data_IF_097280612549
#
_entry.id   IF_097280612549
#
_cell.length_a   1.000
_cell.length_b   1.000
_cell.length_c   1.000
_cell.angle_alpha   90.00
_cell.angle_beta   90.00
_cell.angle_gamma   90.00
#
_symmetry.space_group_name_H-M   'P 1'
#
loop_
_entity.id
_entity.type
_entity.pdbx_description
1 polymer ?
#
# COMPACT_ATOMS: atom_id res chain seq x y z
N UNK A 1 8.98 -23.71 -10.52
CA UNK A 1 7.97 -23.22 -9.40
C UNK A 1 7.79 -21.72 -9.31
N UNK A 2 6.78 -21.46 -9.74
CA UNK A 2 6.58 -20.02 -10.00
C UNK A 2 6.45 -19.05 -8.76
N UNK A 3 7.36 -17.98 -8.64
CA UNK A 3 7.45 -17.17 -7.35
C UNK A 3 6.61 -15.81 -6.91
N UNK A 4 6.20 -15.52 -6.48
CA UNK A 4 5.37 -13.74 -7.06
C UNK A 4 6.17 -13.73 -5.53
N UNK A 5 6.43 -12.00 -5.43
CA UNK A 5 6.56 -10.68 -4.81
C UNK A 5 5.73 -9.73 -4.60
N UNK A 6 5.40 -9.72 -3.06
CA UNK A 6 4.72 -8.65 -2.32
C UNK A 6 5.52 -7.16 -2.01
N UNK A 7 4.97 -6.27 -2.73
CA UNK A 7 5.81 -5.26 -2.70
C UNK A 7 4.35 -4.23 -1.67
N UNK A 8 5.22 -3.92 -0.45
CA UNK A 8 4.37 -3.47 0.41
C UNK A 8 4.10 -1.64 0.03
N UNK A 9 3.88 -0.80 -0.95
CA UNK A 9 3.84 0.06 -1.01
C UNK A 9 2.62 1.02 -0.07
N UNK A 10 3.61 1.81 -0.09
CA UNK A 10 2.24 2.96 1.29
C UNK A 10 3.31 4.38 1.85
N UNK A 11 2.38 4.89 2.94
CA UNK A 11 3.49 6.25 2.70
C UNK A 11 4.73 6.30 3.55
N UNK A 12 5.60 7.21 2.86
CA UNK A 12 6.87 7.17 2.88
C UNK A 12 7.37 6.05 1.61
N UNK A 13 7.30 5.44 1.26
CA UNK A 13 7.79 4.30 0.48
C UNK A 13 7.11 4.45 -0.84
N UNK A 14 6.21 5.28 -1.44
CA UNK A 14 5.94 4.88 -2.65
C UNK A 14 6.04 6.42 -3.50
N UNK A 15 7.66 6.18 -3.37
CA UNK A 15 7.93 7.04 -4.54
C UNK A 15 8.45 7.32 -5.45
N UNK A 16 8.58 7.99 -6.51
CA UNK A 16 8.63 7.35 -7.93
C UNK A 16 10.05 7.37 -8.16
N UNK A 17 11.05 7.01 -7.71
CA UNK A 17 12.29 6.39 -7.88
C UNK A 17 11.78 4.90 -7.48
N UNK A 18 11.14 4.52 -6.01
CA UNK A 18 11.16 2.88 -6.00
C UNK A 18 9.75 2.33 -6.75
N UNK A 19 9.39 3.15 -7.75
CA UNK A 19 8.03 2.65 -7.58
C UNK A 19 8.61 2.29 -9.77
N UNK A 20 9.76 2.83 -10.17
CA UNK A 20 10.48 2.62 -11.32
C UNK A 20 11.38 2.06 -11.25
N UNK A 21 11.86 1.46 -9.99
CA UNK A 21 12.96 0.38 -9.77
C UNK A 21 12.16 -1.18 -9.37
N UNK A 22 11.06 -1.13 -8.65
CA UNK A 22 10.48 -2.26 -8.01
C UNK A 22 10.55 -3.48 -9.84
N UNK A 23 9.87 -2.75 -10.89
CA UNK A 23 9.35 -3.84 -11.99
C UNK A 23 10.65 -4.83 -12.53
N UNK A 24 12.13 -3.85 -12.41
CA UNK A 24 13.01 -4.35 -13.41
C UNK A 24 13.92 -4.98 -12.50
N UNK A 25 14.20 -4.84 -11.41
CA UNK A 25 14.45 -5.03 -10.13
C UNK A 25 13.96 -6.62 -9.95
N UNK A 26 12.65 -6.66 -9.46
CA UNK A 26 11.78 -8.10 -9.29
C UNK A 26 11.99 -8.80 -10.43
N UNK A 27 11.96 -8.34 -11.89
CA UNK A 27 12.19 -9.24 -12.78
C UNK A 27 13.51 -9.72 -13.20
N UNK A 28 14.76 -9.30 -12.69
CA UNK A 28 16.41 -9.80 -13.31
C UNK A 28 16.14 -10.64 -11.91
N UNK A 29 15.78 -10.77 -10.40
CA UNK A 29 15.92 -11.58 -9.49
C UNK A 29 15.04 -12.79 -9.82
N UNK A 30 14.26 -13.16 -10.83
CA UNK A 30 13.27 -14.40 -11.25
C UNK A 30 12.06 -14.74 -10.60
N UNK A 31 11.68 -13.43 -10.25
CA UNK A 31 10.42 -13.54 -9.68
C UNK A 31 9.34 -13.26 -10.99
N UNK A 32 8.17 -14.23 -10.58
CA UNK A 32 7.01 -14.18 -12.01
C UNK A 32 5.90 -13.07 -12.10
N UNK A 33 5.47 -13.02 -10.49
CA UNK A 33 4.44 -11.78 -10.48
C UNK A 33 5.03 -10.45 -9.35
N UNK A 34 4.53 -9.43 -9.21
CA UNK A 34 4.72 -8.39 -8.36
C UNK A 34 3.33 -8.10 -8.04
N UNK A 35 3.07 -8.26 -7.06
CA UNK A 35 1.34 -7.82 -5.80
C UNK A 35 1.62 -6.61 -5.71
N UNK A 36 0.64 -5.63 -5.42
CA UNK A 36 0.69 -4.48 -5.04
C UNK A 36 -0.86 -4.29 -4.26
N UNK A 37 -0.77 -4.17 -2.89
CA UNK A 37 -1.85 -3.66 -2.20
C UNK A 37 -2.45 -2.69 -2.46
N UNK A 38 -4.30 -2.29 -2.79
CA UNK A 38 -4.81 -1.20 -2.63
C UNK A 38 -5.14 -0.96 -1.24
N UNK A 39 -4.54 0.19 -1.15
CA UNK A 39 -4.74 1.08 0.26
C UNK A 39 -5.54 2.40 -0.35
N UNK A 40 -6.51 2.63 0.84
CA UNK A 40 -7.41 3.73 0.60
C UNK A 40 -7.10 4.88 1.32
N UNK A 41 -7.38 6.20 0.88
CA UNK A 41 -6.82 7.58 1.26
C UNK A 41 -7.68 7.61 2.85
N UNK A 42 -6.96 8.05 4.04
CA UNK A 42 -7.93 8.34 4.86
C UNK A 42 -7.66 9.92 4.95
N UNK A 43 -8.90 10.77 5.14
CA UNK A 43 -8.83 12.04 5.39
C UNK A 43 -8.88 12.21 6.49
N UNK A 44 -8.22 13.64 7.20
CA UNK A 44 -9.08 14.08 8.57
C UNK A 44 -9.99 13.96 8.87
N UNK A 45 -10.87 14.07 7.76
CA UNK A 45 -12.53 14.31 8.07
C UNK A 45 -13.14 14.10 7.52
N UNK A 46 -13.50 12.97 7.76
CA UNK A 46 -15.01 12.03 6.42
C UNK A 46 -16.42 12.14 7.22
N UNK A 47 -17.20 11.91 6.52
CA UNK A 47 -18.83 11.55 7.08
C UNK A 47 -18.71 10.40 7.36
N UNK A 48 -18.15 9.05 6.69
CA UNK A 48 -18.30 8.20 7.25
C UNK A 48 -18.10 7.94 9.03
N UNK A 49 -18.95 7.04 9.57
CA UNK A 49 -18.71 6.52 10.84
C UNK A 49 -18.03 5.38 11.00
N UNK A 50 -16.91 5.20 11.49
CA UNK A 50 -16.10 3.95 12.15
C UNK A 50 -16.93 2.91 13.22
N UNK A 51 -18.03 2.18 12.91
CA UNK A 51 -18.51 1.91 13.91
C UNK A 51 -18.00 0.92 15.22
N UNK A 52 -17.00 0.59 14.90
CA UNK A 52 -15.73 0.35 15.99
C UNK A 52 -15.57 1.39 16.84
N UNK A 53 -15.13 2.34 17.23
CA UNK A 53 -14.22 3.59 17.87
C UNK A 53 -15.64 4.54 18.34
N UNK A 54 -15.26 4.73 19.64
CA UNK A 54 -16.53 5.87 20.58
C UNK A 54 -16.52 7.42 19.52
N UNK A 55 -15.46 7.52 18.86
CA UNK A 55 -15.62 8.80 18.14
C UNK A 55 -15.71 9.01 16.95
N UNK A 56 -16.12 7.65 16.41
CA UNK A 56 -16.57 7.70 15.19
C UNK A 56 -15.58 7.77 14.28
N UNK A 57 -14.21 7.34 14.63
CA UNK A 57 -12.98 7.27 13.34
C UNK A 57 -12.10 6.22 13.93
N UNK A 58 -11.81 5.94 12.65
CA UNK A 58 -10.98 4.67 11.91
C UNK A 58 -9.89 5.02 12.54
N UNK A 59 -8.92 3.90 13.48
CA UNK A 59 -8.22 3.96 13.78
C UNK A 59 -6.50 3.79 12.60
N UNK A 60 -5.93 4.79 12.90
CA UNK A 60 -4.62 4.88 11.73
C UNK A 60 -4.15 6.64 11.32
N UNK A 61 -5.23 6.85 11.46
CA UNK A 61 -4.51 8.59 10.88
C UNK A 61 -4.84 8.64 10.01
N UNK A 62 -4.59 9.98 9.29
CA UNK A 62 -4.45 10.75 8.08
C UNK A 62 -3.21 10.07 7.16
N UNK A 63 -3.70 8.98 5.43
CA UNK A 63 -2.57 8.32 4.98
C UNK A 63 -2.48 9.19 3.74
#
# INVERSE_FOLDING_TARGET
MDVGVFVPLGNGNATPQILRAVGPEVEQRGFESIWVPEHVVLFDEYRSTYPYSTDGNLPGGPD
#
